data_IF_221665614231
#
_entry.id   IF_221665614231
#
_cell.length_a   1.000
_cell.length_b   1.000
_cell.length_c   1.000
_cell.angle_alpha   90.00
_cell.angle_beta   90.00
_cell.angle_gamma   90.00
#
_symmetry.space_group_name_H-M   'P 1'
#
loop_
_entity.id
_entity.type
_entity.pdbx_description
1 polymer ?
#
# COMPACT_ATOMS: atom_id res chain seq x y z
N UNK A 1 -9.90 -16.18 8.13
CA UNK A 1 -10.57 -14.93 8.22
C UNK A 1 -9.46 -13.84 8.40
N UNK A 2 -8.72 -12.65 7.74
CA UNK A 2 -8.16 -11.78 8.04
C UNK A 2 -8.70 -10.84 8.67
N UNK A 3 -8.07 -10.31 9.30
CA UNK A 3 -8.01 -8.65 9.16
C UNK A 3 -7.08 -7.34 9.24
N UNK A 4 -7.20 -7.07 7.89
CA UNK A 4 -6.34 -6.78 7.01
C UNK A 4 -6.17 -4.77 7.00
N UNK A 5 -5.19 -3.71 7.42
CA UNK A 5 -5.26 -2.89 7.88
C UNK A 5 -4.96 -2.17 6.25
N UNK A 6 -5.66 -0.90 5.97
CA UNK A 6 -5.34 0.19 4.84
C UNK A 6 -4.91 1.17 5.26
N UNK A 7 -3.63 1.57 4.86
CA UNK A 7 -2.93 3.36 5.26
C UNK A 7 -3.31 3.88 4.01
N UNK A 8 -4.20 4.83 4.24
CA UNK A 8 -4.16 5.74 3.28
C UNK A 8 -4.68 7.30 3.89
N UNK A 9 -4.67 8.03 2.80
CA UNK A 9 -4.92 9.77 2.70
C UNK A 9 -5.69 10.51 1.73
N UNK A 10 -5.53 11.39 1.84
CA UNK A 10 -6.89 12.62 0.44
C UNK A 10 -5.37 12.24 -0.65
N UNK A 11 -5.73 11.90 -1.67
CA UNK A 11 -5.25 11.87 -2.93
C UNK A 11 -4.63 11.01 -3.28
N UNK A 12 -5.08 9.55 -2.54
CA UNK A 12 -4.47 8.57 -2.75
C UNK A 12 -5.35 8.11 -4.09
N UNK A 13 -4.66 7.27 -4.94
CA UNK A 13 -5.42 6.93 -6.25
C UNK A 13 -6.33 6.16 -6.44
N UNK A 14 -7.95 6.03 -7.32
CA UNK A 14 -8.96 5.41 -6.71
C UNK A 14 -9.51 3.68 -6.59
N UNK A 15 -7.82 3.24 -7.62
CA UNK A 15 -8.45 1.89 -8.19
C UNK A 15 -7.37 1.45 -7.11
N UNK A 16 -6.29 1.60 -6.90
CA UNK A 16 -4.84 1.34 -6.32
C UNK A 16 -5.71 1.43 -4.43
N UNK A 17 -6.50 1.83 -4.02
CA UNK A 17 -7.51 2.06 -2.70
C UNK A 17 -8.38 1.35 -2.96
N UNK A 18 -9.41 1.50 -4.05
CA UNK A 18 -11.32 0.77 -3.73
C UNK A 18 -10.88 -0.80 -4.12
N UNK A 19 -10.12 -1.25 -5.38
CA UNK A 19 -9.56 -2.60 -5.79
C UNK A 19 -9.11 -3.53 -4.76
N UNK A 20 -7.88 -3.19 -3.86
CA UNK A 20 -7.92 -3.73 -2.58
C UNK A 20 -8.83 -4.20 -1.69
N UNK A 21 -9.66 -3.32 -1.33
CA UNK A 21 -10.32 -3.26 -0.28
C UNK A 21 -11.68 -3.88 -0.56
N UNK A 22 -12.39 -4.06 -1.81
CA UNK A 22 -12.91 -4.94 -2.69
C UNK A 22 -12.61 -6.21 -2.87
N UNK A 23 -12.05 -6.43 -3.07
CA UNK A 23 -10.96 -8.07 -3.38
C UNK A 23 -10.73 -8.56 -2.29
N UNK A 24 -10.27 -8.07 -1.18
CA UNK A 24 -10.18 -8.39 0.47
C UNK A 24 -11.15 -9.14 1.40
N UNK A 25 -12.40 -8.24 0.71
CA UNK A 25 -13.94 -8.52 1.73
C UNK A 25 -14.39 -9.34 0.70
N UNK A 26 -14.11 -9.65 -0.74
CA UNK A 26 -14.52 -11.01 -1.20
C UNK A 26 -14.04 -12.57 -0.69
N UNK A 27 -12.50 -12.08 -0.61
CA UNK A 27 -12.46 -13.19 -0.06
C UNK A 27 -12.54 -13.75 1.42
N UNK A 28 -13.23 -12.57 1.83
CA UNK A 28 -13.71 -13.33 3.28
C UNK A 28 -13.21 -12.74 4.43
N UNK A 29 -12.06 -11.33 4.11
CA UNK A 29 -11.19 -11.02 4.45
C UNK A 29 -11.62 -9.44 5.58
N UNK A 30 -11.56 -8.78 6.50
CA UNK A 30 -12.03 -7.80 7.35
C UNK A 30 -11.00 -6.73 6.58
N UNK A 31 -11.99 -5.83 6.54
CA UNK A 31 -10.96 -4.95 5.94
C UNK A 31 -10.87 -3.54 6.54
N UNK A 32 -10.10 -2.57 7.37
CA UNK A 32 -10.44 -1.23 8.77
C UNK A 32 -9.48 -0.49 7.42
N UNK A 33 -10.09 0.71 6.93
CA UNK A 33 -9.05 1.83 6.94
C UNK A 33 -9.00 2.72 7.63
N UNK A 34 -7.58 3.13 7.14
CA UNK A 34 -7.38 4.15 8.55
C UNK A 34 -6.38 5.58 7.40
N UNK A 35 -6.53 6.42 7.97
CA UNK A 35 -5.93 8.20 7.25
C UNK A 35 -5.81 9.08 8.58
N UNK A 36 -4.88 9.85 8.28
CA UNK A 36 -4.48 11.04 9.14
C UNK A 36 -6.13 11.54 10.70
N UNK A 37 -7.07 11.45 9.97
CA UNK A 37 -8.38 11.43 10.65
C UNK A 37 -9.36 10.77 10.65
N UNK A 38 -10.45 10.40 11.29
CA UNK A 38 -11.69 10.05 10.63
C UNK A 38 -12.79 10.51 10.04
N UNK A 39 -12.60 10.64 8.94
CA UNK A 39 -12.87 11.33 8.16
C UNK A 39 -13.15 10.86 6.79
N UNK A 40 -13.95 10.47 5.75
CA UNK A 40 -13.97 10.01 4.28
C UNK A 40 -12.57 10.88 3.70
N UNK A 41 -11.81 10.46 2.68
CA UNK A 41 -10.67 11.00 2.20
C UNK A 41 -11.37 10.66 1.31
N UNK A 42 -10.60 11.89 0.28
CA UNK A 42 -10.78 12.25 -0.97
C UNK A 42 -9.84 11.24 -1.97
N UNK A 43 -10.73 10.73 -2.84
CA UNK A 43 -9.43 9.85 -3.84
C UNK A 43 -8.83 10.96 -5.07
N UNK A 44 -8.12 10.15 -5.66
CA UNK A 44 -7.90 10.86 -7.09
C UNK A 44 -7.75 9.56 -8.87
N UNK A 45 -8.22 10.25 -9.19
CA UNK A 45 -8.25 9.29 -10.72
C UNK A 45 -6.51 9.75 -11.50
N UNK A 46 -5.64 8.70 -11.45
CA UNK A 46 -4.38 8.99 -12.11
C UNK A 46 -4.73 8.04 -13.51
N UNK A 47 -4.55 8.67 -14.70
CA UNK A 47 -4.39 8.29 -16.05
C UNK A 47 -3.29 8.70 -16.96
N UNK A 48 -3.10 7.98 -18.04
CA UNK A 48 -2.13 8.05 -18.98
C UNK A 48 -2.77 9.17 -20.31
N UNK A 49 -3.09 10.16 -20.37
CA UNK A 49 -3.74 10.94 -21.56
C UNK A 49 -2.01 10.94 -22.73
N UNK A 50 -2.54 10.77 -24.00
CA UNK A 50 -1.68 11.27 -24.87
C UNK A 50 -1.29 12.71 -24.99
N UNK A 51 0.02 13.20 -25.19
CA UNK A 51 0.76 13.97 -25.31
C UNK A 51 0.67 14.45 -23.78
N UNK A 52 0.99 13.88 -22.99
CA UNK A 52 1.48 13.98 -21.55
C UNK A 52 2.82 13.42 -21.78
N UNK A 53 3.76 14.09 -20.17
CA UNK A 53 5.12 13.40 -20.38
C UNK A 53 4.80 12.72 -18.78
N UNK A 54 3.69 13.01 -17.93
CA UNK A 54 3.50 12.04 -16.50
C UNK A 54 1.77 11.65 -16.49
N UNK A 55 1.09 11.19 -15.77
CA UNK A 55 -0.24 10.99 -15.39
C UNK A 55 -0.70 12.07 -15.17
N UNK A 56 -1.87 12.57 -16.04
CA UNK A 56 -2.71 13.10 -15.26
C UNK A 56 -3.77 12.83 -14.03
N UNK A 57 -4.57 14.24 -13.66
CA UNK A 57 -5.28 13.69 -11.64
C UNK A 57 -6.24 14.20 -12.12
N UNK A 58 -7.40 13.55 -12.01
CA UNK A 58 -8.59 14.23 -11.75
C UNK A 58 -9.29 13.80 -10.31
N UNK A 59 -10.60 14.65 -9.62
CA UNK A 59 -10.98 14.07 -8.52
C UNK A 59 -12.05 13.04 -8.85
N UNK A 60 -11.49 12.15 -7.95
CA UNK A 60 -12.07 10.37 -7.65
C UNK A 60 -13.35 10.55 -6.27
N UNK A 61 -13.51 9.33 -6.25
CA UNK A 61 -14.49 8.89 -5.21
C UNK A 61 -14.33 9.16 -3.92
N UNK A 62 -15.06 9.55 -3.06
CA UNK A 62 -14.66 9.45 -1.43
C UNK A 62 -14.31 7.73 -0.76
N UNK A 63 -13.07 7.91 -0.24
CA UNK A 63 -13.40 6.23 0.94
C UNK A 63 -13.83 6.47 2.02
N UNK A 64 -14.52 5.69 2.60
CA UNK A 64 -14.85 5.93 4.07
C UNK A 64 -13.61 5.19 5.06
N UNK A 65 -13.15 6.52 6.16
CA UNK A 65 -12.35 6.13 7.04
C UNK A 65 -12.93 5.66 7.87
N UNK A 66 -12.28 4.16 8.70
CA UNK A 66 -12.84 3.56 10.43
C UNK A 66 -11.90 4.19 11.48
N UNK A 67 -10.60 4.58 11.27
CA UNK A 67 -9.78 5.12 12.38
C UNK A 67 -8.98 5.98 12.35
N UNK A 68 -8.65 7.13 12.93
CA UNK A 68 -7.44 7.92 12.62
C UNK A 68 -6.26 6.84 12.95
N UNK A 69 -4.82 7.76 12.08
CA UNK A 69 -3.70 6.91 12.55
C UNK A 69 -3.14 6.87 13.78
N UNK A 70 -3.76 7.53 14.82
CA UNK A 70 -3.82 7.57 16.35
C UNK A 70 -4.61 6.90 17.23
N UNK A 71 -5.33 6.34 16.42
CA UNK A 71 -6.15 5.11 17.17
C UNK A 71 -6.09 3.91 16.68
N UNK A 72 -5.23 3.29 15.62
CA UNK A 72 -4.79 1.92 15.09
C UNK A 72 -3.93 1.78 16.38
N UNK A 73 -4.19 0.36 16.68
CA UNK A 73 -3.63 -0.40 17.05
C UNK A 73 -3.20 -1.68 16.11
N UNK A 74 -1.92 -1.80 15.94
CA UNK A 74 -1.43 -2.40 14.39
C UNK A 74 -1.36 -4.16 15.27
N UNK A 75 -0.99 -4.40 16.42
CA UNK A 75 -1.71 -5.57 17.13
C UNK A 75 -2.88 -6.34 16.77
N UNK A 76 -3.40 -5.98 16.40
CA UNK A 76 -5.51 -5.97 15.94
C UNK A 76 -5.45 -6.42 14.54
N UNK A 77 -4.44 -6.56 13.99
CA UNK A 77 -4.65 -6.54 12.58
C UNK A 77 -3.15 -7.97 11.89
N UNK A 78 -3.63 -8.51 10.75
CA UNK A 78 -2.94 -9.59 10.75
C UNK A 78 -2.15 -9.13 9.56
N UNK A 79 -2.41 -8.02 8.56
CA UNK A 79 -1.54 -7.80 7.37
C UNK A 79 -2.12 -6.07 6.82
N UNK A 80 -0.95 -5.52 6.34
CA UNK A 80 -1.23 -4.33 5.93
C UNK A 80 -1.46 -3.97 4.52
N UNK A 81 -1.75 -3.10 3.89
CA UNK A 81 -1.63 -2.84 2.82
C UNK A 81 -1.81 -0.99 2.11
N UNK A 82 -0.60 -0.37 1.65
CA UNK A 82 -0.21 0.96 1.32
C UNK A 82 -0.71 1.28 0.25
N UNK A 83 -1.58 1.93 -0.54
CA UNK A 83 -2.21 2.03 -2.10
C UNK A 83 -0.95 3.11 -2.51
N UNK A 84 -1.55 3.57 -3.61
CA UNK A 84 -0.77 4.86 -4.21
C UNK A 84 -1.43 6.27 -4.44
N UNK A 85 -1.22 6.65 -5.19
CA UNK A 85 -1.28 8.56 -5.50
C UNK A 85 -0.54 9.14 -4.61
N UNK A 86 -1.05 10.19 -4.41
CA UNK A 86 -0.24 11.24 -3.74
C UNK A 86 -0.30 10.84 -2.51
N UNK A 87 -1.21 10.40 -1.79
CA UNK A 87 -1.26 10.07 -0.22
C UNK A 87 0.06 9.54 0.51
N UNK A 88 0.85 8.23 -0.04
CA UNK A 88 2.44 8.28 0.41
C UNK A 88 2.93 8.92 0.64
N UNK A 89 3.25 10.40 0.00
CA UNK A 89 3.95 11.35 0.38
C UNK A 89 3.62 12.00 1.43
N UNK A 90 2.64 12.31 1.87
CA UNK A 90 2.05 13.26 2.79
C UNK A 90 2.49 12.35 4.34
N UNK A 91 1.69 11.16 3.97
CA UNK A 91 1.51 10.05 5.30
C UNK A 91 2.86 9.38 5.66
N UNK A 92 3.99 9.48 5.05
CA UNK A 92 5.48 8.49 5.07
C UNK A 92 5.98 9.47 6.26
N UNK A 93 5.72 10.85 6.49
CA UNK A 93 6.42 11.77 7.90
C UNK A 93 5.99 11.34 9.29
N UNK A 94 4.28 11.09 9.24
CA UNK A 94 3.28 10.97 10.39
C UNK A 94 3.67 9.61 11.25
N UNK A 95 4.28 10.15 12.52
CA UNK A 95 4.87 9.35 13.27
C UNK A 95 3.89 7.94 13.85
N UNK A 96 2.67 7.89 14.17
CA UNK A 96 2.02 7.05 14.03
C UNK A 96 2.11 5.81 12.49
N UNK A 97 1.82 6.53 11.28
CA UNK A 97 1.96 5.81 10.24
C UNK A 97 3.87 4.71 10.33
N UNK A 98 4.60 5.91 11.08
CA UNK A 98 5.74 4.71 11.15
C UNK A 98 5.69 3.78 12.21
N UNK A 99 5.13 4.11 13.40
CA UNK A 99 5.04 2.85 14.70
C UNK A 99 3.86 1.06 13.55
N UNK A 100 3.05 2.38 13.04
CA UNK A 100 2.01 0.97 12.52
C UNK A 100 2.95 0.06 11.74
N UNK A 101 3.44 0.77 10.48
CA UNK A 101 4.51 0.20 9.39
C UNK A 101 5.85 -0.06 9.57
N UNK A 102 6.49 0.01 10.98
CA UNK A 102 7.39 -1.06 11.38
C UNK A 102 6.94 -1.91 12.20
N UNK A 103 5.89 -2.54 12.90
CA UNK A 103 4.92 -3.46 13.83
C UNK A 103 5.23 -4.19 12.74
N UNK A 104 4.33 -4.54 11.65
CA UNK A 104 4.38 -5.59 10.41
C UNK A 104 5.64 -5.77 9.73
N UNK A 105 7.15 -5.03 9.34
CA UNK A 105 7.75 -5.22 9.34
C UNK A 105 8.90 -6.00 10.19
N UNK A 106 9.12 -5.71 11.17
CA UNK A 106 9.35 -6.61 12.77
C UNK A 106 8.83 -7.51 13.07
N UNK A 107 7.61 -7.88 12.57
CA UNK A 107 7.12 -9.00 12.88
C UNK A 107 6.92 -10.16 11.99
N UNK A 108 7.26 -9.51 10.23
CA UNK A 108 7.80 -10.68 9.18
C UNK A 108 5.79 -10.78 8.60
N UNK A 109 4.91 -9.65 8.82
CA UNK A 109 3.63 -10.00 8.63
C UNK A 109 3.32 -9.24 6.95
N UNK A 110 2.17 -10.53 6.71
CA UNK A 110 1.81 -9.72 5.23
C UNK A 110 1.90 -7.86 5.08
N UNK A 111 2.59 -7.42 4.03
CA UNK A 111 2.46 -6.10 3.96
C UNK A 111 2.22 -6.11 2.05
N UNK A 112 1.37 -5.05 1.61
CA UNK A 112 1.16 -4.93 0.33
C UNK A 112 1.32 -3.38 0.20
N UNK A 113 2.53 -3.08 -0.94
CA UNK A 113 2.29 -1.68 -1.34
C UNK A 113 2.12 -1.68 -2.99
N UNK A 114 1.48 -0.45 -3.10
CA UNK A 114 0.83 -0.22 -4.95
C UNK A 114 1.83 0.98 -4.80
N UNK A 115 2.24 1.25 -6.33
CA UNK A 115 2.43 2.54 -7.05
C UNK A 115 3.40 3.36 -6.24
N UNK A 116 2.70 4.01 -5.14
CA UNK A 116 3.63 5.06 -4.99
C UNK A 116 3.85 4.81 -2.95
N UNK A 117 2.89 3.59 -2.58
CA UNK A 117 2.91 3.08 -1.97
C UNK A 117 4.49 2.61 -1.07
N UNK A 118 5.22 2.30 -1.66
CA UNK A 118 6.54 1.99 -1.50
C UNK A 118 7.65 3.03 -0.60
N UNK A 119 6.94 4.10 -1.33
CA UNK A 119 7.59 5.19 -0.22
C UNK A 119 7.49 5.62 1.37
N UNK A 120 6.33 4.69 1.91
CA UNK A 120 6.29 5.04 3.22
C UNK A 120 7.21 3.95 3.48
N UNK A 121 7.68 2.80 3.10
CA UNK A 121 8.74 2.33 4.38
C UNK A 121 10.13 2.35 3.92
N UNK A 122 10.07 2.94 2.32
CA UNK A 122 11.07 3.69 1.77
C UNK A 122 11.57 4.48 2.66
N UNK A 123 11.32 5.63 3.45
CA UNK A 123 11.22 6.74 4.37
C UNK A 123 11.61 6.31 5.81
N UNK A 124 11.13 5.01 5.83
CA UNK A 124 11.18 4.04 7.69
C UNK A 124 12.86 3.83 7.52
N UNK A 125 13.25 3.60 6.60
CA UNK A 125 14.58 2.90 5.98
C UNK A 125 13.99 1.35 6.07
N UNK A 126 13.13 0.74 5.76
CA UNK A 126 12.67 -0.46 6.01
C UNK A 126 12.82 -1.57 4.36
N UNK A 127 13.28 -0.77 3.53
CA UNK A 127 13.37 -1.54 2.10
C UNK A 127 14.80 -1.67 2.09
N UNK A 128 15.89 -1.48 2.47
CA UNK A 128 17.06 -1.76 2.70
C UNK A 128 17.67 -2.99 2.92
N UNK A 129 18.11 -3.70 1.14
CA UNK A 129 17.98 -4.87 1.30
C UNK A 129 17.37 -5.71 0.90
N UNK A 130 15.65 -5.29 0.51
CA UNK A 130 14.56 -6.01 -0.56
C UNK A 130 14.74 -5.74 -1.47
N UNK A 131 13.43 -6.74 -2.47
CA UNK A 131 13.37 -6.11 -3.53
C UNK A 131 11.93 -5.34 -3.78
N UNK A 132 11.75 -4.61 -4.58
CA UNK A 132 10.73 -3.96 -4.52
C UNK A 132 10.15 -3.38 -6.00
N UNK A 133 8.60 -3.84 -6.84
CA UNK A 133 8.19 -2.88 -7.71
C UNK A 133 7.62 -1.72 -7.30
N UNK A 134 7.54 -0.49 -7.96
CA UNK A 134 6.47 0.78 -7.63
C UNK A 134 6.44 1.11 -8.91
N UNK A 135 5.97 2.79 -8.70
CA UNK A 135 5.76 3.03 -9.81
C UNK A 135 7.24 3.37 -10.53
N UNK A 136 6.96 3.33 -11.88
CA UNK A 136 9.00 3.12 -12.34
C UNK A 136 9.45 4.41 -12.17
N UNK A 137 8.97 5.64 -12.32
CA UNK A 137 9.77 7.18 -12.00
C UNK A 137 10.13 7.00 -10.63
N UNK A 138 9.39 5.91 -9.44
CA UNK A 138 10.25 6.00 -8.50
C UNK A 138 11.21 5.07 -7.90
N UNK A 139 12.16 4.55 -9.57
CA UNK A 139 12.91 3.63 -9.14
C UNK A 139 14.74 4.39 -8.34
N UNK A 140 14.77 5.38 -8.78
CA UNK A 140 15.64 6.39 -8.07
C UNK A 140 15.33 6.16 -6.25
N UNK A 141 14.47 6.42 -6.36
CA UNK A 141 14.07 6.44 -4.44
C UNK A 141 14.33 5.48 -3.94
N UNK A 142 13.78 4.12 -4.69
CA UNK A 142 13.54 2.60 -4.20
C UNK A 142 15.26 2.71 -4.06
N UNK A 143 15.99 2.76 -5.26
CA UNK A 143 17.42 2.39 -5.18
C UNK A 143 18.38 3.38 -3.67
N UNK A 144 17.96 4.60 -3.83
CA UNK A 144 18.61 5.21 -2.52
C UNK A 144 18.11 4.78 -1.33
N UNK A 145 16.67 4.41 -0.97
CA UNK A 145 16.52 3.81 0.28
C UNK A 145 17.56 2.19 0.34
N UNK A 146 17.93 2.00 -0.68
CA UNK A 146 18.60 0.64 -0.51
C UNK A 146 18.32 -0.86 -1.22
N UNK A 147 16.72 -0.73 -1.81
CA UNK A 147 15.83 -1.75 -2.38
C UNK A 147 16.65 -2.16 -3.63
N UNK A 148 16.50 -3.21 -4.63
CA UNK A 148 16.56 -3.40 -4.98
C UNK A 148 14.91 -3.56 -6.23
N UNK A 149 15.18 -2.21 -7.53
CA UNK A 149 13.96 -1.97 -7.89
C UNK A 149 13.48 -3.27 -9.06
N UNK A 150 12.52 -3.55 -9.50
CA UNK A 150 12.04 -4.68 -10.51
C UNK A 150 10.96 -3.78 -10.94
N UNK A 151 11.11 -3.99 -12.38
CA UNK A 151 10.31 -3.54 -13.37
C UNK A 151 9.04 -4.89 -13.72
N UNK A 152 8.46 -5.14 -12.71
CA UNK A 152 7.46 -5.78 -12.82
C UNK A 152 6.15 -6.17 -12.17
N UNK A 153 4.98 -6.49 -12.58
CA UNK A 153 3.61 -5.82 -12.16
C UNK A 153 3.45 -6.77 -10.91
N UNK A 154 4.09 -7.35 -9.90
CA UNK A 154 3.81 -8.16 -9.21
C UNK A 154 5.36 -8.83 -8.53
N UNK A 155 5.92 -7.91 -7.35
CA UNK A 155 7.44 -8.63 -6.57
C UNK A 155 6.86 -8.80 -5.63
N UNK A 156 7.44 -10.59 -5.20
CA UNK A 156 7.09 -11.19 -3.59
C UNK A 156 8.50 -11.00 -3.26
N UNK A 157 8.44 -10.05 -2.04
CA UNK A 157 10.21 -10.43 -1.43
C UNK A 157 9.58 -10.32 0.11
N UNK A 158 9.50 -11.92 0.53
CA UNK A 158 9.43 -12.37 1.99
C UNK A 158 7.81 -12.51 1.72
N UNK A 159 7.66 -11.52 2.72
CA UNK A 159 6.21 -11.18 3.14
C UNK A 159 5.33 -10.20 2.41
N UNK A 160 6.06 -9.06 1.84
CA UNK A 160 5.85 -8.17 0.81
C UNK A 160 5.78 -7.91 -0.58
N UNK A 161 4.39 -7.56 -0.70
CA UNK A 161 3.84 -8.22 -2.04
C UNK A 161 3.77 -6.35 -2.75
N UNK A 162 4.80 -5.65 -4.09
CA UNK A 162 4.39 -5.00 -4.47
C UNK A 162 4.36 -4.89 -5.96
N UNK A 163 3.61 -3.76 -6.44
CA UNK A 163 3.09 -3.65 -8.21
C UNK A 163 3.50 -2.30 -8.15
N UNK A 164 3.45 -1.86 -9.90
CA UNK A 164 3.94 -0.45 -10.42
C UNK A 164 2.42 0.38 -10.10
N UNK A 165 1.25 0.15 -9.53
CA UNK A 165 0.21 0.66 -10.19
C UNK A 165 -1.18 -0.49 -10.21
N UNK A 166 -2.20 0.39 -10.74
CA UNK A 166 -3.43 -0.04 -10.95
C UNK A 166 -3.84 -1.15 -11.95
N UNK A 167 -2.57 -0.70 -12.81
CA UNK A 167 -2.77 -1.74 -14.45
C UNK A 167 -2.23 -3.10 -13.63
N UNK A 168 -1.73 -3.28 -12.85
CA UNK A 168 -1.21 -4.62 -12.27
C UNK A 168 -2.24 -5.29 -10.80
N UNK A 169 -3.10 -4.81 -10.59
CA UNK A 169 -3.99 -5.10 -9.63
C UNK A 169 -4.42 -6.22 -9.31
N UNK A 170 -4.39 -7.15 -10.66
CA UNK A 170 -5.20 -8.27 -10.91
C UNK A 170 -3.61 -9.53 -10.57
N UNK A 171 -2.74 -9.07 -10.98
CA UNK A 171 -1.39 -10.10 -10.30
C UNK A 171 -1.00 -9.99 -9.36
N UNK A 172 -0.53 -8.58 -8.15
CA UNK A 172 -0.52 -8.06 -6.98
C UNK A 172 -1.58 -8.99 -6.25
N UNK A 173 -2.77 -8.50 -6.79
CA UNK A 173 -3.90 -9.14 -5.60
C UNK A 173 -3.43 -10.83 -5.31
N UNK A 174 -3.65 -11.60 -6.61
CA UNK A 174 -3.53 -13.07 -6.26
C UNK A 174 -2.10 -13.24 -5.61
N UNK A 175 -0.95 -12.80 -5.73
CA UNK A 175 0.08 -12.83 -4.99
C UNK A 175 -0.11 -12.49 -3.37
N UNK A 176 -0.54 -10.61 -3.21
CA UNK A 176 -0.55 -10.72 -1.57
C UNK A 176 -1.76 -11.72 -0.98
N UNK A 177 -2.69 -12.28 -1.68
CA UNK A 177 -3.65 -13.03 -1.49
C UNK A 177 -2.79 -14.54 -1.08
N UNK A 178 -2.11 -15.06 -1.78
CA UNK A 178 -0.92 -16.11 -1.64
C UNK A 178 -0.33 -16.10 -0.05
N UNK A 179 0.56 -14.81 -0.39
CA UNK A 179 1.11 -14.38 1.10
C UNK A 179 0.57 -14.41 2.04
N UNK A 180 -0.87 -13.52 2.08
CA UNK A 180 -2.00 -13.57 3.51
C UNK A 180 -2.48 -15.02 4.23
N UNK A 181 -2.73 -16.08 2.99
CA UNK A 181 -2.80 -17.15 3.61
C UNK A 181 -1.80 -17.73 3.94
N UNK A 182 -0.21 -17.78 3.56
CA UNK A 182 0.41 -18.62 3.83
C UNK A 182 0.59 -17.89 5.48
N UNK A 183 0.99 -17.34 5.42
CA UNK A 183 1.22 -16.58 7.26
C UNK A 183 0.56 -17.21 8.37
N UNK A 184 -0.90 -17.91 7.23
CA UNK A 184 -1.74 -18.11 8.52
C UNK A 184 -1.59 -20.12 8.71
N UNK A 185 -0.53 -20.37 8.44
CA UNK A 185 0.07 -22.03 8.42
C UNK A 185 1.45 -21.83 9.12
N UNK A 186 1.34 -20.37 9.05
CA UNK A 186 2.91 -20.57 10.58
C UNK A 186 2.30 -20.09 11.77
N UNK A 187 1.25 -19.79 12.12
CA UNK A 187 0.89 -19.49 13.49
C UNK A 187 -0.11 -20.50 14.08
#
# INVERSE_FOLDING_TARGET
MARVLVLTGDAAEELDSMYPVFRLREGGHEVVVAAPSRRAVKLVIHDFEPGWDAYTEKPGRQLPVDHAFADVRPEDYDALVIPGGRAPEYIRTDPDVARIVRHFFERDLPVGTICHGPQVPAALGLLRGRTTAAFPPLKADMEQAGATFVDAPDVVDGSMVSCRGWPDLPEWSRAFMRVLGGARVLA
#
